data_IF_713852669520
#
_entry.id   IF_713852669520
#
_cell.length_a   1.000
_cell.length_b   1.000
_cell.length_c   1.000
_cell.angle_alpha   90.00
_cell.angle_beta   90.00
_cell.angle_gamma   90.00
#
_symmetry.space_group_name_H-M   'P 1'
#
loop_
_entity.id
_entity.type
_entity.pdbx_description
1 polymer ?
#
# COMPACT_ATOMS: atom_id res chain seq x y z
N UNK A 1 -14.56 -23.55 -7.84
CA UNK A 1 -15.34 -22.31 -7.25
C UNK A 1 -15.01 -21.25 -6.61
N UNK A 2 -14.66 -21.45 -5.31
CA UNK A 2 -14.04 -20.46 -4.23
C UNK A 2 -12.94 -19.76 -4.26
N UNK A 3 -11.91 -20.21 -5.20
CA UNK A 3 -10.82 -20.23 -5.48
C UNK A 3 -10.97 -19.23 -6.61
N UNK A 4 -11.74 -19.53 -7.53
CA UNK A 4 -11.92 -18.77 -8.65
C UNK A 4 -12.43 -17.49 -8.07
N UNK A 5 -13.24 -17.47 -7.28
CA UNK A 5 -14.29 -16.24 -6.52
C UNK A 5 -13.21 -15.56 -5.65
N UNK A 6 -11.76 -15.82 -5.45
CA UNK A 6 -10.94 -15.43 -4.73
C UNK A 6 -10.01 -14.47 -5.50
N UNK A 7 -9.69 -15.57 -6.57
CA UNK A 7 -8.77 -14.88 -8.07
C UNK A 7 -9.53 -13.57 -8.29
N UNK A 8 -10.84 -13.19 -9.11
CA UNK A 8 -11.60 -12.48 -9.46
C UNK A 8 -12.04 -11.82 -8.48
N UNK A 9 -12.22 -11.45 -6.89
CA UNK A 9 -11.75 -10.42 -6.28
C UNK A 9 -10.42 -9.74 -6.44
N UNK A 10 -9.14 -10.47 -6.16
CA UNK A 10 -8.11 -9.62 -5.99
C UNK A 10 -8.10 -9.03 -7.62
N UNK A 11 -8.16 -9.57 -8.64
CA UNK A 11 -7.93 -9.19 -9.99
C UNK A 11 -8.83 -8.10 -10.01
N UNK A 12 -9.85 -8.08 -9.24
CA UNK A 12 -10.84 -6.49 -9.57
C UNK A 12 -9.65 -5.48 -8.56
N UNK A 13 -9.67 -5.82 -7.51
CA UNK A 13 -9.24 -4.78 -6.48
C UNK A 13 -7.66 -3.97 -6.73
N UNK A 14 -7.21 -4.95 -7.58
CA UNK A 14 -6.06 -4.75 -7.89
C UNK A 14 -4.99 -4.80 -9.23
N UNK A 15 -6.52 -4.79 -10.40
CA UNK A 15 -6.15 -4.75 -11.87
C UNK A 15 -5.30 -5.01 -12.44
N UNK A 16 -4.83 -6.78 -11.42
CA UNK A 16 -3.84 -7.83 -11.12
C UNK A 16 -4.61 -9.52 -11.70
N UNK A 17 -4.80 -9.68 -13.18
CA UNK A 17 -5.38 -10.60 -13.10
C UNK A 17 -4.60 -12.35 -13.23
N UNK A 18 -3.06 -11.45 -13.14
CA UNK A 18 -2.26 -13.25 -12.91
C UNK A 18 -1.54 -13.49 -11.35
N UNK A 19 -1.47 -12.10 -10.72
CA UNK A 19 -1.39 -11.86 -9.38
C UNK A 19 -2.61 -12.58 -8.69
N UNK A 20 -3.62 -12.37 -9.08
CA UNK A 20 -5.00 -12.85 -8.37
C UNK A 20 -5.26 -14.34 -8.51
N UNK A 21 -4.49 -14.71 -9.49
CA UNK A 21 -4.82 -16.33 -9.87
C UNK A 21 -3.45 -16.81 -8.50
N UNK A 22 -2.52 -15.89 -9.06
CA UNK A 22 -1.48 -16.78 -7.70
C UNK A 22 -2.10 -16.72 -5.96
N UNK A 23 -2.12 -15.30 -5.74
CA UNK A 23 -3.03 -14.95 -4.44
C UNK A 23 -3.80 -16.43 -4.31
N UNK A 24 -4.73 -16.56 -4.98
CA UNK A 24 -5.63 -17.32 -4.67
C UNK A 24 -5.50 -19.33 -4.36
N UNK A 25 -4.33 -19.23 -5.17
CA UNK A 25 -3.45 -20.59 -5.10
C UNK A 25 -2.57 -20.42 -3.93
N UNK A 26 -1.73 -19.26 -3.50
CA UNK A 26 -0.86 -19.17 -2.54
C UNK A 26 -1.60 -19.39 -1.09
N UNK A 27 -2.72 -18.36 -1.22
CA UNK A 27 -3.90 -18.69 -0.10
C UNK A 27 -4.79 -18.94 0.29
N UNK A 28 -5.93 -19.41 -0.79
CA UNK A 28 -6.95 -19.90 -0.93
C UNK A 28 -7.10 -21.49 -1.46
N UNK A 29 -6.06 -22.39 -1.77
CA UNK A 29 -6.05 -23.56 -2.16
C UNK A 29 -4.88 -24.50 -1.77
N UNK A 30 -5.17 -25.18 -1.11
CA UNK A 30 -4.31 -26.25 -0.79
C UNK A 30 -3.78 -27.48 -1.41
N UNK A 31 -4.77 -27.67 -2.44
CA UNK A 31 -4.30 -28.34 -3.84
C UNK A 31 -4.60 -28.07 -4.90
N UNK A 32 -3.07 -28.16 -5.67
CA UNK A 32 -3.22 -27.55 -7.25
C UNK A 32 -3.85 -28.98 -8.51
N UNK A 33 -4.87 -28.75 -9.24
CA UNK A 33 -5.02 -29.18 -10.61
C UNK A 33 -4.95 -27.96 -11.11
N UNK A 34 -4.45 -28.84 -12.45
CA UNK A 34 -4.05 -27.55 -13.89
C UNK A 34 -5.11 -27.08 -14.58
N UNK A 35 -6.55 -28.25 -14.61
CA UNK A 35 -7.87 -27.43 -14.63
C UNK A 35 -8.10 -26.70 -13.88
N UNK A 36 -7.77 -26.22 -12.76
CA UNK A 36 -8.48 -25.33 -11.35
C UNK A 36 -7.40 -23.71 -12.10
N UNK A 37 -6.47 -23.64 -12.31
CA UNK A 37 -5.48 -22.79 -12.63
C UNK A 37 -5.86 -22.52 -14.20
N UNK A 38 -6.23 -22.62 -14.93
CA UNK A 38 -6.89 -22.30 -16.46
C UNK A 38 -8.41 -21.72 -16.43
N UNK A 39 -9.12 -22.30 -15.08
CA UNK A 39 -10.15 -22.23 -14.92
C UNK A 39 -10.06 -20.58 -13.76
N UNK A 40 -9.54 -20.58 -12.99
CA UNK A 40 -8.91 -19.39 -12.54
C UNK A 40 -8.35 -18.14 -13.65
N UNK A 41 -7.57 -18.63 -14.38
CA UNK A 41 -6.90 -17.60 -15.23
C UNK A 41 -8.01 -16.98 -16.03
N UNK A 42 -8.88 -17.98 -16.80
CA UNK A 42 -9.95 -17.57 -17.46
C UNK A 42 -10.76 -16.52 -16.87
N UNK A 43 -11.30 -16.80 -15.32
CA UNK A 43 -11.85 -16.15 -14.67
C UNK A 43 -11.61 -14.35 -14.70
N UNK A 44 -10.14 -14.79 -13.76
CA UNK A 44 -9.59 -13.52 -13.88
C UNK A 44 -9.35 -12.25 -15.08
N UNK A 45 -9.21 -13.03 -16.26
CA UNK A 45 -9.10 -12.39 -17.75
C UNK A 45 -10.36 -11.79 -18.12
N UNK A 46 -11.27 -12.42 -17.96
CA UNK A 46 -12.79 -11.53 -17.55
C UNK A 46 -13.16 -10.86 -17.08
N UNK A 47 -12.92 -10.81 -15.78
CA UNK A 47 -12.98 -9.37 -14.64
C UNK A 47 -12.44 -8.51 -15.40
N UNK A 48 -10.79 -8.25 -16.04
CA UNK A 48 -10.19 -7.48 -16.44
C UNK A 48 -10.73 -7.32 -17.20
N UNK A 49 -11.50 -7.75 -18.19
CA UNK A 49 -12.03 -7.15 -19.51
C UNK A 49 -13.62 -6.42 -19.22
N UNK A 50 -14.29 -7.25 -18.31
CA UNK A 50 -15.20 -6.45 -17.86
C UNK A 50 -15.07 -5.11 -17.14
N UNK A 51 -14.12 -5.25 -16.23
CA UNK A 51 -13.62 -3.97 -15.36
C UNK A 51 -12.89 -2.98 -16.58
N UNK A 52 -12.28 -3.08 -17.31
CA UNK A 52 -11.88 -2.31 -18.24
C UNK A 52 -12.48 -1.67 -18.99
N UNK A 53 -14.10 -2.49 -19.72
CA UNK A 53 -15.17 -1.89 -20.13
C UNK A 53 -16.21 -1.18 -19.33
N UNK A 54 -16.18 -1.48 -18.36
CA UNK A 54 -16.71 -0.72 -17.11
C UNK A 54 -16.11 1.20 -16.97
N UNK A 55 -14.71 1.12 -16.60
CA UNK A 55 -14.11 2.37 -16.59
C UNK A 55 -13.96 3.12 -17.46
N UNK A 56 -14.12 2.15 -19.31
CA UNK A 56 -13.83 2.82 -20.13
C UNK A 56 -15.68 3.71 -20.51
N UNK A 57 -16.54 2.73 -20.14
CA UNK A 57 -18.13 3.47 -19.96
C UNK A 57 -18.07 4.82 -19.25
N UNK A 58 -17.62 4.71 -18.15
CA UNK A 58 -17.75 5.54 -16.11
C UNK A 58 -16.74 6.84 -17.64
N UNK A 59 -15.57 6.74 -17.80
CA UNK A 59 -14.52 7.91 -18.28
C UNK A 59 -15.22 8.82 -18.72
N UNK A 60 -16.38 8.19 -19.68
CA UNK A 60 -17.44 9.35 -20.25
C UNK A 60 -18.17 10.43 -19.32
N UNK A 61 -17.76 10.97 -17.84
CA UNK A 61 -18.52 11.06 -17.40
C UNK A 61 -19.56 11.15 -16.64
N UNK A 62 -19.95 9.71 -16.76
CA UNK A 62 -21.42 9.44 -16.47
C UNK A 62 -21.52 8.64 -14.85
N UNK A 63 -20.12 8.60 -14.71
CA UNK A 63 -20.44 7.62 -13.22
C UNK A 63 -19.04 7.99 -12.11
N UNK A 64 -18.96 9.57 -11.97
CA UNK A 64 -18.09 10.27 -11.42
C UNK A 64 -16.62 9.70 -11.41
N UNK A 65 -15.90 9.75 -10.16
CA UNK A 65 -14.39 9.09 -10.02
C UNK A 65 -14.13 7.48 -10.24
N UNK A 66 -15.07 6.75 -10.59
CA UNK A 66 -15.17 5.41 -11.24
C UNK A 66 -14.48 5.64 -12.65
N UNK A 67 -14.62 6.22 -13.31
CA UNK A 67 -13.71 6.56 -14.66
C UNK A 67 -12.53 7.07 -14.57
N UNK A 68 -12.04 7.39 -13.49
CA UNK A 68 -10.42 8.07 -13.16
C UNK A 68 -9.63 7.17 -12.87
N UNK A 69 -8.35 7.28 -13.07
CA UNK A 69 -7.03 6.14 -13.31
C UNK A 69 -7.16 5.17 -14.15
N UNK A 70 -5.72 5.42 -14.84
CA UNK A 70 -5.06 4.20 -15.23
C UNK A 70 -4.85 2.66 -15.28
N UNK A 71 -5.27 1.80 -15.73
CA UNK A 71 -4.41 0.58 -15.59
C UNK A 71 -3.22 0.46 -14.74
N UNK A 72 -2.33 1.04 -15.14
CA UNK A 72 -1.46 1.24 -14.88
C UNK A 72 -1.37 1.98 -13.65
N UNK A 73 -0.85 1.76 -12.49
CA UNK A 73 -0.91 2.95 -11.27
C UNK A 73 -0.03 3.71 -11.25
N UNK A 74 1.30 2.96 -11.68
CA UNK A 74 2.45 3.48 -11.07
C UNK A 74 3.45 3.76 -12.95
N UNK A 75 4.05 4.69 -12.95
CA UNK A 75 4.74 5.12 -13.77
C UNK A 75 6.43 5.14 -13.10
N UNK A 76 6.71 4.21 -12.61
CA UNK A 76 8.49 4.23 -11.94
C UNK A 76 9.18 4.87 -13.00
N UNK A 77 9.84 5.66 -12.57
CA UNK A 77 10.88 6.24 -13.51
C UNK A 77 12.04 5.51 -13.98
N UNK A 78 12.54 5.46 -15.36
CA UNK A 78 13.30 4.71 -16.18
C UNK A 78 14.20 3.63 -15.65
N UNK A 79 14.01 2.51 -15.56
CA UNK A 79 15.16 1.20 -14.39
C UNK A 79 16.25 1.95 -14.91
N UNK A 80 17.41 2.00 -13.88
CA UNK A 80 18.98 2.09 -14.14
C UNK A 80 19.16 0.55 -14.02
N UNK A 81 19.62 0.23 -15.32
CA UNK A 81 20.12 -1.12 -15.65
C UNK A 81 20.92 -2.04 -14.71
N UNK A 82 21.69 -1.00 -14.28
CA UNK A 82 23.30 -1.49 -13.15
C UNK A 82 22.37 -0.85 -11.87
N UNK A 83 22.71 -2.32 -10.91
CA UNK A 83 22.21 -2.12 -9.86
C UNK A 83 23.64 -1.67 -8.79
N UNK A 84 24.19 -1.04 -8.22
CA UNK A 84 25.25 -0.39 -7.55
C UNK A 84 25.20 -1.89 -6.38
N UNK A 85 26.71 -2.14 -5.59
CA UNK A 85 26.73 -2.41 -4.35
C UNK A 85 25.83 -1.83 -3.28
N UNK A 86 25.88 -0.75 -3.76
CA UNK A 86 25.14 0.32 -2.09
C UNK A 86 23.47 0.01 -1.98
N UNK A 87 23.05 -0.20 -3.47
CA UNK A 87 21.67 -0.32 -3.52
C UNK A 87 21.52 -1.84 -2.89
N UNK A 88 22.20 -3.29 -2.94
CA UNK A 88 22.03 -4.65 -2.92
C UNK A 88 21.94 -3.85 -1.07
N UNK A 89 22.59 -3.32 -0.15
CA UNK A 89 22.43 -3.38 0.89
C UNK A 89 21.52 -2.44 1.73
N UNK A 90 21.22 -1.38 0.88
CA UNK A 90 19.71 -0.52 1.54
C UNK A 90 18.27 -1.65 1.34
N UNK A 91 18.53 -2.30 0.24
CA UNK A 91 17.30 -3.25 -0.08
C UNK A 91 17.54 -4.66 1.15
N UNK A 92 18.67 -4.97 1.59
CA UNK A 92 18.91 -5.89 2.80
C UNK A 92 18.82 -5.39 3.76
N UNK A 93 18.96 -3.80 4.12
CA UNK A 93 18.19 -3.24 5.50
C UNK A 93 16.57 -2.50 5.62
N UNK A 94 15.96 -2.49 4.24
CA UNK A 94 15.09 -2.11 3.97
C UNK A 94 13.96 -3.61 4.18
N UNK A 95 14.64 -4.60 3.91
CA UNK A 95 13.49 -6.18 3.88
C UNK A 95 13.84 -6.30 5.63
N UNK A 96 15.01 -6.46 6.61
CA UNK A 96 14.89 -6.85 7.26
C UNK A 96 14.59 -6.27 8.84
N UNK A 97 14.58 -4.40 8.49
CA UNK A 97 13.48 -3.67 9.30
C UNK A 97 11.93 -4.05 9.46
N UNK A 98 11.78 -4.14 8.02
CA UNK A 98 10.36 -4.72 7.48
C UNK A 98 9.99 -5.90 8.10
N UNK A 99 10.94 -6.73 8.21
CA UNK A 99 10.80 -8.12 8.70
C UNK A 99 10.35 -7.76 10.41
N UNK A 100 10.98 -6.96 10.92
CA UNK A 100 11.49 -7.14 12.26
C UNK A 100 9.65 -6.15 12.53
N UNK A 101 9.51 -5.23 11.78
CA UNK A 101 8.15 -4.31 11.99
C UNK A 101 6.84 -5.18 11.60
N UNK A 102 6.88 -6.08 10.83
CA UNK A 102 6.11 -7.60 10.38
C UNK A 102 5.83 -7.95 11.05
N UNK A 103 6.79 -8.38 11.72
CA UNK A 103 6.15 -9.46 13.05
C UNK A 103 5.84 -8.69 14.47
N UNK A 104 6.23 -7.64 14.58
CA UNK A 104 5.64 -6.96 15.67
C UNK A 104 4.17 -6.46 15.21
N UNK A 105 4.13 -5.85 14.26
CA UNK A 105 2.80 -5.45 13.82
C UNK A 105 1.58 -6.82 13.99
N UNK A 106 2.11 -8.29 13.68
CA UNK A 106 1.20 -9.38 13.44
C UNK A 106 1.17 -9.87 15.68
N UNK A 107 2.34 -9.64 16.43
CA UNK A 107 2.28 -9.82 17.54
C UNK A 107 0.81 -8.75 18.33
N UNK A 108 1.17 -7.40 17.63
CA UNK A 108 0.62 -6.09 18.43
C UNK A 108 -1.01 -6.44 18.28
N UNK A 109 -1.49 -7.00 16.84
CA UNK A 109 -2.90 -7.53 16.03
C UNK A 109 -3.14 -8.47 17.28
N UNK A 110 -2.37 -9.29 17.37
CA UNK A 110 -3.35 -10.48 18.22
C UNK A 110 -3.84 -10.04 19.17
N UNK A 111 -2.97 -9.40 20.27
CA UNK A 111 -3.53 -9.15 21.55
C UNK A 111 -4.65 -7.89 21.22
N UNK A 112 -4.99 -6.92 20.39
CA UNK A 112 -5.40 -5.97 20.50
C UNK A 112 -7.09 -7.25 19.44
N UNK A 113 -6.58 -7.93 18.91
CA UNK A 113 -7.97 -8.82 18.46
C UNK A 113 -8.38 -9.80 19.62
N UNK A 114 -7.66 -10.41 20.41
CA UNK A 114 -8.01 -10.93 21.47
C UNK A 114 -8.77 -10.05 22.83
N UNK A 115 -8.25 -8.89 22.93
CA UNK A 115 -8.71 -7.83 24.10
C UNK A 115 -10.14 -7.54 23.07
N UNK A 116 -10.66 -7.38 22.10
CA UNK A 116 -11.78 -6.67 21.24
C UNK A 116 -12.62 -8.35 21.24
N UNK A 117 -12.51 -9.76 21.36
CA UNK A 117 -12.83 -10.47 21.46
C UNK A 117 -13.68 -10.62 23.00
N UNK A 118 -12.76 -10.19 23.52
CA UNK A 118 -13.74 -10.16 25.33
C UNK A 118 -14.50 -9.17 25.29
N UNK A 119 -14.40 -7.70 24.87
CA UNK A 119 -15.20 -6.78 24.79
C UNK A 119 -16.65 -7.55 23.93
N UNK A 120 -16.19 -7.78 22.80
CA UNK A 120 -17.59 -8.22 21.92
C UNK A 120 -18.76 -9.62 22.68
N UNK A 121 -17.83 -9.89 23.49
CA UNK A 121 -18.49 -11.38 24.39
C UNK A 121 -19.38 -10.44 25.51
N UNK A 122 -19.47 -9.19 25.67
CA UNK A 122 -20.35 -8.38 27.02
C UNK A 122 -21.62 -7.86 26.05
N UNK A 123 -21.75 -8.14 24.58
CA UNK A 123 -22.89 -7.81 23.95
C UNK A 123 -22.93 -6.91 22.99
N UNK A 124 -23.83 -6.95 21.73
CA UNK A 124 -23.88 -5.81 20.70
C UNK A 124 -23.52 -4.77 20.78
N UNK A 125 -23.83 -4.04 22.29
CA UNK A 125 -24.24 -2.84 22.11
C UNK A 125 -22.33 -2.17 21.95
N UNK A 126 -21.24 -3.08 23.06
CA UNK A 126 -20.36 -2.88 23.31
C UNK A 126 -19.50 -2.89 21.45
N UNK A 127 -19.70 -3.54 21.06
CA UNK A 127 -18.83 -4.10 19.67
C UNK A 127 -19.35 -2.39 19.24
N UNK A 128 -20.58 -2.22 18.88
CA UNK A 128 -20.86 -0.71 18.27
C UNK A 128 -20.22 0.40 19.01
N UNK A 129 -19.65 0.39 19.97
CA UNK A 129 -19.88 1.31 20.95
C UNK A 129 -17.93 1.62 20.69
N UNK A 130 -17.38 0.46 20.21
CA UNK A 130 -16.02 0.11 19.61
C UNK A 130 -15.83 0.29 18.69
N UNK A 131 -16.61 0.35 17.30
CA UNK A 131 -16.53 0.92 16.28
C UNK A 131 -16.56 2.48 15.96
N UNK A 132 -17.29 2.86 16.61
CA UNK A 132 -18.01 4.30 16.90
C UNK A 132 -16.25 4.70 17.52
N UNK A 133 -16.16 4.08 18.45
CA UNK A 133 -14.52 4.66 19.20
C UNK A 133 -14.00 4.89 18.47
N UNK A 134 -13.74 3.80 17.72
CA UNK A 134 -12.40 3.08 16.59
C UNK A 134 -12.45 4.42 15.15
N UNK A 135 -13.28 4.79 14.95
CA UNK A 135 -13.80 5.95 13.91
C UNK A 135 -13.71 7.03 14.06
N UNK A 136 -14.42 7.50 15.61
CA UNK A 136 -14.19 8.64 15.41
C UNK A 136 -12.14 8.65 15.78
N UNK A 137 -11.63 8.29 16.41
CA UNK A 137 -10.32 8.31 16.55
C UNK A 137 -9.99 8.46 15.66
N UNK A 138 -9.87 7.27 14.31
CA UNK A 138 -9.40 7.30 13.18
C UNK A 138 -9.53 8.52 12.31
N UNK A 139 -10.68 9.32 12.28
CA UNK A 139 -11.49 10.54 11.85
C UNK A 139 -10.35 11.97 12.73
N UNK A 140 -10.08 11.90 14.00
CA UNK A 140 -9.98 12.54 14.24
C UNK A 140 -8.03 12.74 14.28
N UNK A 141 -7.33 11.82 14.07
CA UNK A 141 -5.90 11.69 13.48
C UNK A 141 -5.70 12.17 12.27
N UNK A 142 -6.36 11.34 11.00
CA UNK A 142 -6.44 12.32 10.03
C UNK A 142 -6.69 13.58 9.42
N UNK A 143 -8.01 14.65 10.68
CA UNK A 143 -8.26 15.33 10.49
C UNK A 143 -6.95 16.52 10.79
N UNK A 144 -6.23 16.34 11.98
CA UNK A 144 -5.82 17.32 12.80
C UNK A 144 -4.34 16.92 12.56
N UNK A 145 -3.81 15.68 12.88
CA UNK A 145 -2.24 15.57 11.67
C UNK A 145 -1.44 16.40 11.01
N UNK A 146 -2.62 16.75 9.74
CA UNK A 146 -2.06 17.81 8.41
C UNK A 146 -1.57 19.65 9.40
N UNK A 147 -2.22 19.56 10.47
CA UNK A 147 -1.98 20.62 10.86
C UNK A 147 -0.24 20.88 11.70
N UNK A 148 -0.06 19.76 11.67
CA UNK A 148 1.36 19.75 12.15
C UNK A 148 2.28 20.21 11.25
N UNK A 149 1.88 19.96 9.86
CA UNK A 149 2.99 19.58 8.80
C UNK A 149 3.21 21.48 8.44
N UNK A 150 4.13 21.73 7.92
CA UNK A 150 4.01 23.33 7.17
C UNK A 150 3.91 23.31 5.89
N UNK A 151 3.27 24.35 5.54
CA UNK A 151 3.06 24.71 3.92
C UNK A 151 4.40 24.90 2.94
N UNK A 152 4.39 24.21 2.07
CA UNK A 152 5.74 24.23 1.08
C UNK A 152 4.86 25.08 -0.40
N UNK A 153 5.56 25.82 -0.90
CA UNK A 153 5.42 26.56 -2.47
C UNK A 153 4.90 25.69 -3.29
N UNK A 154 4.39 25.79 -3.95
CA UNK A 154 3.98 25.09 -5.06
C UNK A 154 5.26 24.75 -6.38
N UNK A 155 5.70 23.83 -6.99
CA UNK A 155 6.03 23.60 -7.99
C UNK A 155 5.70 24.55 -9.27
N UNK A 156 6.98 24.97 -9.74
CA UNK A 156 6.48 25.80 -11.24
C UNK A 156 6.67 25.56 -12.41
N UNK A 157 6.75 24.03 -12.45
CA UNK A 157 7.01 23.07 -13.65
C UNK A 157 6.16 21.91 -13.89
N UNK A 158 5.02 22.02 -12.46
CA UNK A 158 4.31 21.07 -12.73
C UNK A 158 3.22 20.82 -13.78
N UNK A 159 3.08 20.04 -14.37
CA UNK A 159 1.66 19.77 -15.45
C UNK A 159 0.36 19.92 -15.57
N UNK A 160 0.96 19.59 -13.65
CA UNK A 160 -0.42 19.03 -13.08
C UNK A 160 -1.24 20.35 -11.76
N UNK A 161 -2.20 20.74 -11.73
CA UNK A 161 -2.73 22.29 -11.21
C UNK A 161 -1.88 21.52 -9.54
N UNK A 162 -1.58 23.23 -8.76
CA UNK A 162 -0.95 23.19 -7.61
C UNK A 162 -1.87 24.51 -6.82
N UNK A 163 -2.59 24.32 -6.18
CA UNK A 163 -3.46 23.53 -5.11
C UNK A 163 -4.41 23.10 -5.79
N UNK A 164 -4.44 21.47 -5.56
CA UNK A 164 -5.78 20.94 -6.48
C UNK A 164 -7.02 20.97 -5.31
N UNK A 165 -7.97 21.52 -5.64
CA UNK A 165 -9.11 21.81 -4.80
C UNK A 165 -9.96 20.54 -4.77
N UNK A 166 -10.06 19.58 -6.00
CA UNK A 166 -10.71 18.43 -5.86
C UNK A 166 -10.71 17.53 -4.88
N UNK A 167 -11.42 16.49 -4.80
CA UNK A 167 -11.20 15.24 -3.69
C UNK A 167 -10.27 14.19 -4.55
N UNK A 168 -9.30 14.36 -5.38
CA UNK A 168 -8.50 13.57 -6.00
C UNK A 168 -7.20 14.42 -6.19
N UNK A 169 -5.84 14.26 -6.07
CA UNK A 169 -4.94 15.23 -6.51
C UNK A 169 -3.79 15.04 -6.38
N UNK A 170 -2.76 15.54 -6.85
CA UNK A 170 -1.40 15.31 -6.14
C UNK A 170 -1.16 16.98 -5.27
N UNK A 171 -1.15 17.82 -5.10
CA UNK A 171 -1.18 18.48 -4.13
C UNK A 171 -2.64 19.70 -3.43
N UNK A 172 -2.64 18.83 -2.31
CA UNK A 172 -3.67 19.18 -1.39
C UNK A 172 -3.39 20.90 -0.23
N UNK A 173 -4.51 21.52 -0.93
CA UNK A 173 -4.25 22.82 0.09
C UNK A 173 -4.60 22.56 1.17
N UNK A 174 -4.31 22.78 2.60
CA UNK A 174 -4.75 22.45 3.54
C UNK A 174 -4.45 23.75 5.00
N UNK A 175 -5.22 24.99 5.07
CA UNK A 175 -4.84 26.02 5.59
C UNK A 175 -3.81 26.43 5.89
N UNK A 176 -3.29 26.67 4.20
CA UNK A 176 -2.10 27.16 3.47
C UNK A 176 -2.62 28.45 2.42
N UNK A 177 -1.97 29.27 2.82
CA UNK A 177 -1.69 30.62 1.73
C UNK A 177 -2.23 30.10 0.36
N UNK A 178 -2.86 31.19 -0.36
CA UNK A 178 -2.63 30.52 -2.26
C UNK A 178 -1.63 30.20 -2.75
N UNK A 179 -1.07 29.02 -3.89
CA UNK A 179 0.58 28.89 -3.81
C UNK A 179 0.90 27.87 -3.18
N UNK A 180 0.82 27.72 -1.92
CA UNK A 180 1.57 26.98 -1.17
C UNK A 180 0.22 25.73 -0.92
N UNK A 181 1.14 24.48 -1.12
CA UNK A 181 0.14 22.89 -0.18
C UNK A 181 0.91 22.53 0.97
N UNK A 182 0.29 21.12 1.46
CA UNK A 182 0.67 20.49 2.35
C UNK A 182 0.79 19.27 2.27
N UNK A 183 1.76 18.45 2.60
CA UNK A 183 2.71 17.71 2.08
C UNK A 183 1.88 16.16 2.52
N UNK A 184 1.79 16.72 4.12
CA UNK A 184 0.87 15.47 4.86
C UNK A 184 -0.40 15.66 4.55
N UNK A 185 -1.34 16.90 4.42
CA UNK A 185 -2.99 16.74 3.90
C UNK A 185 -2.84 16.04 2.64
N UNK A 186 -1.66 16.75 1.58
CA UNK A 186 -2.05 15.78 0.41
C UNK A 186 -1.47 13.86 0.63
N UNK A 187 -1.47 13.55 2.04
CA UNK A 187 -1.25 11.93 2.23
C UNK A 187 -2.28 11.42 3.25
N UNK A 188 -3.31 12.16 3.92
CA UNK A 188 -4.28 11.97 4.53
C UNK A 188 -5.24 12.09 3.77
N UNK A 189 -5.66 13.55 3.10
CA UNK A 189 -6.89 13.81 2.40
C UNK A 189 -6.71 13.73 1.31
N UNK A 190 -6.58 12.62 0.78
CA UNK A 190 -6.60 11.53 -1.06
C UNK A 190 -6.87 10.47 -0.75
N UNK A 191 -7.89 9.79 -1.72
CA UNK A 191 -7.79 8.89 -1.77
C UNK A 191 -6.91 7.53 -1.35
N UNK A 192 -6.99 6.62 -1.15
CA UNK A 192 -5.87 5.85 -0.38
C UNK A 192 -4.91 5.90 -1.91
N UNK A 193 -5.66 5.11 -3.18
CA UNK A 193 -4.85 5.12 -4.34
C UNK A 193 -3.75 5.92 -4.90
N UNK A 194 -4.35 7.47 -4.22
CA UNK A 194 -3.66 8.41 -5.39
C UNK A 194 -2.84 8.97 -4.13
N UNK A 195 -2.61 8.56 -2.72
CA UNK A 195 -1.62 8.56 -1.68
C UNK A 195 -0.56 7.65 -1.94
N UNK A 196 -1.04 6.30 -2.56
CA UNK A 196 -0.22 5.22 -2.73
C UNK A 196 0.75 5.73 -4.23
N UNK A 197 0.01 6.23 -5.10
CA UNK A 197 0.41 7.20 -6.53
C UNK A 197 1.10 8.05 -6.12
N UNK A 198 1.20 8.87 -5.55
CA UNK A 198 1.85 9.94 -4.87
C UNK A 198 3.21 9.48 -4.14
N UNK A 199 3.10 8.76 -3.51
CA UNK A 199 4.68 8.17 -2.67
C UNK A 199 5.23 6.62 -3.44
N UNK A 200 4.71 6.73 -4.63
CA UNK A 200 5.19 5.74 -5.68
C UNK A 200 6.54 6.29 -6.93
N UNK A 201 5.99 8.16 -6.96
CA UNK A 201 6.00 9.35 -8.14
C UNK A 201 7.90 9.14 -7.97
N UNK A 202 8.37 9.16 -8.97
CA UNK A 202 9.82 9.51 -8.89
C UNK A 202 10.29 10.92 -8.49
N UNK A 203 11.40 10.93 -8.74
CA UNK A 203 11.99 12.03 -8.14
C UNK A 203 12.09 13.38 -8.11
N UNK A 204 11.46 13.56 -9.22
CA UNK A 204 11.40 14.60 -10.15
C UNK A 204 9.58 16.03 -9.71
N UNK A 205 8.78 15.33 -9.43
CA UNK A 205 7.58 15.89 -9.31
C UNK A 205 7.05 15.88 -7.82
N UNK A 206 7.62 15.53 -6.54
CA UNK A 206 6.87 15.45 -5.24
C UNK A 206 7.77 15.32 -4.12
N UNK A 207 8.66 16.28 -3.49
CA UNK A 207 9.57 15.84 -2.61
C UNK A 207 8.65 16.39 -1.18
N UNK A 208 8.29 14.73 -0.31
CA UNK A 208 7.58 14.90 0.85
C UNK A 208 8.93 15.06 1.93
N UNK A 209 8.61 15.90 2.80
CA UNK A 209 9.57 16.07 4.27
C UNK A 209 9.29 14.57 5.02
N UNK A 210 10.78 14.49 5.69
CA UNK A 210 10.60 13.29 6.53
C UNK A 210 9.97 12.87 7.24
N UNK A 211 9.75 14.27 8.18
CA UNK A 211 9.14 14.40 9.14
C UNK A 211 7.55 13.72 9.14
N UNK A 212 7.10 14.16 7.51
CA UNK A 212 5.43 14.55 6.92
C UNK A 212 5.50 12.54 7.04
N UNK A 213 6.70 12.28 6.62
CA UNK A 213 6.38 10.69 5.98
C UNK A 213 6.25 9.92 7.01
N UNK A 214 7.29 10.09 8.14
CA UNK A 214 7.33 9.54 9.59
C UNK A 214 5.81 9.37 10.19
N UNK A 215 5.64 10.63 10.27
CA UNK A 215 4.27 10.88 10.72
C UNK A 215 2.77 10.19 10.32
N UNK A 216 3.17 10.33 9.08
CA UNK A 216 1.85 9.14 8.35
C UNK A 216 2.63 7.76 8.45
N UNK A 217 3.54 7.62 8.19
CA UNK A 217 4.16 5.74 8.11
C UNK A 217 3.21 5.35 10.19
N UNK A 218 3.48 6.24 11.03
CA UNK A 218 3.71 5.68 11.93
C UNK A 218 2.22 5.94 12.42
N UNK A 219 1.40 6.65 11.68
CA UNK A 219 -0.58 7.09 12.34
C UNK A 219 -1.01 5.74 11.48
N UNK A 220 -0.31 5.62 9.70
CA UNK A 220 -1.35 4.17 9.29
C UNK A 220 -0.58 3.15 10.05
N UNK A 221 0.73 2.97 10.28
CA UNK A 221 1.20 1.99 11.43
C UNK A 221 0.14 0.97 12.30
N UNK A 222 0.01 2.51 13.00
CA UNK A 222 -0.83 2.48 14.95
C UNK A 222 -2.28 1.82 14.52
N UNK A 223 -2.57 2.97 13.46
CA UNK A 223 -4.44 3.56 13.34
C UNK A 223 -4.49 1.57 12.32
N UNK A 224 -3.47 0.99 11.53
CA UNK A 224 -3.89 0.25 10.89
C UNK A 224 -4.21 -1.35 12.18
N UNK A 225 -3.08 -1.17 13.23
CA UNK A 225 -3.55 -2.15 13.99
C UNK A 225 -4.45 -1.90 14.94
N UNK A 226 -4.79 -1.00 15.37
CA UNK A 226 -6.48 -0.82 15.83
C UNK A 226 -7.50 -0.74 15.40
N UNK A 227 -7.49 -0.75 13.80
CA UNK A 227 -8.32 -0.75 13.10
C UNK A 227 -8.88 -2.30 12.56
N UNK A 228 -7.84 -2.91 12.87
CA UNK A 228 -7.89 -4.58 12.67
C UNK A 228 -8.90 -5.14 13.66
N UNK A 229 -9.92 -6.02 13.26
CA UNK A 229 -10.69 -7.04 14.52
C UNK A 229 -12.27 -6.52 14.61
N UNK A 230 -12.33 -4.90 14.43
CA UNK A 230 -13.46 -4.00 14.61
C UNK A 230 -14.91 -4.90 13.87
N UNK A 231 -15.84 -4.23 14.34
CA UNK A 231 -16.90 -5.31 13.63
C UNK A 231 -17.38 -4.63 12.47
N UNK A 232 -16.47 -4.46 11.75
CA UNK A 232 -16.72 -4.15 10.54
C UNK A 232 -15.81 -4.84 9.19
N UNK A 233 -16.85 -4.87 8.02
CA UNK A 233 -16.05 -5.50 7.04
C UNK A 233 -15.09 -4.52 6.52
N UNK A 234 -13.82 -4.74 6.80
CA UNK A 234 -12.68 -4.23 5.92
C UNK A 234 -11.16 -5.17 5.69
N UNK A 235 -10.30 -4.65 5.18
CA UNK A 235 -9.16 -5.23 4.45
C UNK A 235 -7.97 -4.52 5.56
N UNK A 236 -6.65 -5.25 5.22
CA UNK A 236 -5.53 -5.35 5.91
C UNK A 236 -4.55 -4.95 4.53
N UNK A 237 -4.78 -5.19 3.13
CA UNK A 237 -3.99 -4.89 2.40
C UNK A 237 -3.44 -3.14 2.08
N UNK A 238 -4.33 -2.63 1.80
CA UNK A 238 -3.98 -1.39 1.27
C UNK A 238 -3.41 -0.33 2.48
N UNK A 239 -3.87 -0.58 3.76
CA UNK A 239 -3.32 0.57 4.95
C UNK A 239 -1.18 -0.69 5.34
N UNK A 240 -1.40 -1.42 4.91
CA UNK A 240 -0.10 -2.10 4.86
C UNK A 240 0.39 -1.86 3.75
N UNK A 241 0.17 -1.65 2.85
CA UNK A 241 0.93 -1.12 1.24
C UNK A 241 1.57 0.50 1.98
N UNK A 242 0.42 1.39 2.04
CA UNK A 242 1.04 2.60 2.55
C UNK A 242 1.77 2.48 3.64
N UNK A 243 1.67 1.92 4.27
CA UNK A 243 2.67 2.12 5.62
C UNK A 243 3.93 1.66 5.01
N UNK A 244 4.12 0.31 4.30
CA UNK A 244 4.95 0.37 3.47
C UNK A 244 6.09 1.28 2.75
N UNK A 245 5.06 1.79 1.74
CA UNK A 245 5.13 2.68 0.83
C UNK A 245 6.01 4.24 1.68
N UNK A 246 5.29 4.70 2.21
CA UNK A 246 5.99 5.51 3.66
C UNK A 246 7.14 5.44 4.34
N UNK A 247 7.62 4.47 4.51
CA UNK A 247 8.37 3.54 5.10
C UNK A 247 9.49 3.54 4.49
N UNK A 248 9.34 3.15 2.62
CA UNK A 248 10.66 2.68 1.84
C UNK A 248 11.00 4.50 1.25
N UNK A 249 9.95 5.72 1.68
CA UNK A 249 10.31 6.60 1.06
C UNK A 249 11.18 7.54 2.14
N UNK A 250 10.70 6.98 3.40
CA UNK A 250 12.00 7.70 4.57
C UNK A 250 13.17 7.08 4.34
N UNK A 251 13.36 5.05 4.02
CA UNK A 251 14.72 4.76 3.86
C UNK A 251 15.45 5.32 2.81
N UNK A 252 14.80 5.86 1.64
CA UNK A 252 15.32 6.26 0.70
C UNK A 252 16.29 7.90 0.86
N UNK A 253 15.37 8.25 1.95
CA UNK A 253 15.80 9.64 2.26
C UNK A 253 17.41 9.68 2.78
N UNK A 254 17.00 8.45 3.37
CA UNK A 254 18.23 7.80 4.60
C UNK A 254 19.34 7.49 3.86
N UNK A 255 19.38 6.84 3.19
CA UNK A 255 20.25 5.90 1.72
C UNK A 255 20.76 6.49 0.77
N UNK A 256 20.52 7.84 0.43
CA UNK A 256 20.27 9.09 -0.95
C UNK A 256 21.64 9.29 -0.93
N UNK A 257 22.66 9.18 -0.10
CA UNK A 257 24.21 9.02 -0.56
C UNK A 257 24.70 7.50 -0.79
N UNK A 258 24.30 6.56 -1.00
CA UNK A 258 25.02 4.89 -1.00
C UNK A 258 23.85 4.33 -2.14
N UNK A 259 22.67 5.07 -2.24
CA UNK A 259 22.15 4.13 -3.38
C UNK A 259 21.81 5.18 -4.43
N UNK A 260 21.85 4.76 -5.65
CA UNK A 260 21.19 5.32 -6.87
C UNK A 260 19.71 5.50 -7.34
N UNK A 261 19.26 4.27 -6.60
CA UNK A 261 17.95 4.05 -6.83
C UNK A 261 16.88 5.31 -6.40
N UNK A 262 15.69 5.15 -7.64
CA UNK A 262 14.64 6.17 -7.33
C UNK A 262 13.87 5.91 -6.05
N UNK A 263 13.45 7.06 -6.00
CA UNK A 263 12.91 7.03 -4.52
C UNK A 263 11.41 6.47 -4.63
N UNK A 264 10.81 6.84 -5.00
CA UNK A 264 9.60 5.85 -5.72
C UNK A 264 9.90 4.22 -5.60
N UNK A 265 11.09 3.94 -6.61
CA UNK A 265 10.95 2.45 -6.58
C UNK A 265 11.56 1.98 -4.62
N UNK A 266 12.03 2.90 -4.20
CA UNK A 266 12.26 2.12 -2.80
C UNK A 266 10.74 1.97 -2.33
N UNK A 267 9.92 3.56 -2.22
CA UNK A 267 8.42 3.19 -1.67
C UNK A 267 7.81 2.09 -1.87
N UNK A 268 8.04 1.10 -3.70
CA UNK A 268 7.67 -0.07 -4.01
C UNK A 268 8.36 -1.55 -3.13
N UNK A 269 9.40 -1.12 -2.98
CA UNK A 269 9.98 -2.22 -2.37
C UNK A 269 9.51 -2.01 -0.82
N UNK A 270 9.61 -1.14 0.01
CA UNK A 270 8.81 -0.84 1.25
C UNK A 270 8.03 -1.61 1.47
N UNK A 271 6.76 -1.12 0.40
CA UNK A 271 5.68 -1.67 0.25
C UNK A 271 5.28 -3.46 0.36
N UNK A 272 6.70 -4.10 -0.27
CA UNK A 272 6.83 -5.06 -0.83
C UNK A 272 7.15 -6.04 0.38
N UNK A 273 7.67 -5.00 1.03
CA UNK A 273 8.81 -5.96 2.30
C UNK A 273 7.66 -5.91 3.38
N UNK A 274 6.98 -4.65 3.83
CA UNK A 274 6.13 -4.90 4.94
C UNK A 274 5.03 -5.54 4.74
N UNK A 275 4.42 -6.34 3.17
CA UNK A 275 3.22 -6.67 3.26
C UNK A 275 4.10 -8.54 3.24
N UNK A 276 5.14 -8.29 2.58
CA UNK A 276 6.01 -9.62 3.29
C UNK A 276 6.41 -10.32 4.22
N UNK A 277 6.14 -9.18 5.39
CA UNK A 277 6.48 -9.51 6.42
C UNK A 277 5.29 -9.25 7.08
N UNK A 278 4.30 -8.83 7.37
CA UNK A 278 3.00 -8.59 7.90
C UNK A 278 2.60 -10.10 7.24
N UNK A 279 1.99 -10.41 6.05
CA UNK A 279 1.34 -11.34 5.72
C UNK A 279 1.88 -12.73 5.29
N UNK A 280 3.32 -12.61 5.11
CA UNK A 280 3.82 -13.69 4.62
C UNK A 280 3.87 -14.12 3.03
N UNK A 281 2.80 -13.76 2.24
CA UNK A 281 2.74 -13.99 1.09
C UNK A 281 4.20 -13.47 0.19
N UNK A 282 4.05 -14.19 -0.95
CA UNK A 282 5.71 -14.09 -1.67
C UNK A 282 5.59 -13.90 -3.03
N UNK A 283 5.29 -15.03 -3.69
CA UNK A 283 4.80 -15.12 -5.35
C UNK A 283 3.84 -13.75 -5.79
N UNK A 284 3.11 -14.16 -5.10
CA UNK A 284 1.55 -13.48 -5.77
C UNK A 284 1.89 -12.21 -5.71
N UNK A 285 2.34 -11.16 -4.41
CA UNK A 285 2.49 -10.17 -4.03
C UNK A 285 3.93 -9.66 -5.31
N UNK A 286 5.07 -10.46 -5.93
CA UNK A 286 5.59 -9.85 -6.43
C UNK A 286 4.80 -9.68 -7.81
N UNK A 287 4.27 -10.81 -8.33
CA UNK A 287 3.43 -10.50 -9.65
C UNK A 287 2.35 -9.55 -9.49
N UNK A 288 1.33 -9.38 -8.51
CA UNK A 288 0.68 -7.62 -8.20
C UNK A 288 1.49 -6.40 -8.38
N UNK A 289 2.47 -6.50 -7.50
CA UNK A 289 3.14 -5.53 -7.74
C UNK A 289 3.65 -4.85 -9.23
N UNK A 290 4.25 -6.37 -9.88
CA UNK A 290 4.84 -6.30 -11.36
C UNK A 290 3.57 -6.01 -12.39
N UNK A 291 2.73 -6.30 -12.19
CA UNK A 291 1.67 -5.93 -13.14
C UNK A 291 0.92 -4.62 -12.91
N UNK A 292 1.41 -4.01 -11.52
CA UNK A 292 0.46 -2.42 -11.37
C UNK A 292 1.79 -1.60 -11.68
N UNK A 293 2.99 -2.09 -11.58
CA UNK A 293 4.00 -1.00 -12.30
C UNK A 293 4.54 -1.57 -13.69
N UNK A 294 3.99 -2.55 -14.57
CA UNK A 294 4.46 -2.83 -15.91
C UNK A 294 6.11 -2.96 -15.89
N UNK A 295 6.73 -3.00 -15.15
CA UNK A 295 8.21 -3.06 -15.34
C UNK A 295 8.87 -4.45 -14.69
N UNK A 296 9.54 -5.30 -15.95
CA UNK A 296 10.52 -6.36 -15.29
C UNK A 296 11.56 -6.40 -14.93
N UNK A 297 12.26 -5.29 -14.62
CA UNK A 297 13.49 -5.21 -14.52
C UNK A 297 13.83 -5.02 -12.89
N UNK A 298 12.54 -4.70 -12.31
CA UNK A 298 12.30 -4.78 -10.93
C UNK A 298 11.97 -5.67 -9.96
N UNK A 299 11.78 -6.66 -10.96
CA UNK A 299 11.01 -8.05 -10.06
C UNK A 299 12.16 -8.40 -9.51
N UNK A 300 13.56 -8.69 -9.79
CA UNK A 300 14.63 -9.15 -9.04
C UNK A 300 14.78 -8.75 -7.91
N UNK A 301 14.77 -7.61 -7.47
CA UNK A 301 14.77 -6.89 -6.49
C UNK A 301 13.84 -7.04 -5.22
N UNK A 302 12.38 -6.72 -5.79
CA UNK A 302 11.70 -6.87 -5.43
C UNK A 302 11.74 -8.46 -4.66
N UNK A 303 11.86 -10.14 -5.41
CA UNK A 303 11.56 -11.01 -4.57
C UNK A 303 12.37 -10.78 -3.74
N UNK A 304 13.85 -10.09 -4.05
CA UNK A 304 14.98 -10.16 -2.47
C UNK A 304 14.41 -9.97 -1.55
N UNK A 305 13.48 -8.23 -1.43
CA UNK A 305 13.37 -7.67 -0.03
C UNK A 305 12.25 -8.51 -0.03
N UNK A 306 11.27 -8.93 -0.49
CA UNK A 306 9.69 -9.89 -0.43
C UNK A 306 10.90 -11.51 0.80
N UNK A 307 11.61 -11.52 -0.08
CA UNK A 307 12.74 -13.34 1.29
C UNK A 307 12.88 -12.29 2.01
N UNK A 308 13.82 -11.72 2.24
CA UNK A 308 14.41 -11.25 3.18
C UNK A 308 13.52 -10.79 4.51
N UNK A 309 12.49 -9.95 4.05
CA UNK A 309 11.41 -9.66 5.35
C UNK A 309 10.33 -10.89 5.92
N UNK A 310 10.22 -11.88 4.76
CA UNK A 310 9.69 -12.69 4.91
C UNK A 310 10.23 -13.99 5.86
N UNK A 311 11.84 -14.09 5.68
CA UNK A 311 12.73 -14.92 6.41
C UNK A 311 12.58 -14.58 7.57
N UNK A 312 12.94 -12.95 8.58
CA UNK A 312 13.20 -12.39 9.33
C UNK A 312 12.22 -12.92 10.03
N UNK A 313 10.64 -12.12 9.54
CA UNK A 313 9.84 -11.95 10.18
C UNK A 313 9.07 -14.01 10.77
N UNK A 314 9.62 -14.65 9.70
CA UNK A 314 9.04 -16.12 10.33
C UNK A 314 9.93 -16.46 11.29
N UNK A 315 11.45 -16.19 11.72
CA UNK A 315 12.66 -16.60 12.17
C UNK A 315 11.83 -15.79 13.50
N UNK A 316 11.57 -14.83 13.81
CA UNK A 316 10.90 -13.73 15.29
C UNK A 316 9.71 -14.47 15.50
N UNK A 317 8.57 -15.13 15.07
CA UNK A 317 7.38 -15.73 15.31
C UNK A 317 7.98 -16.62 16.09
N UNK A 318 8.55 -17.56 15.37
CA UNK A 318 9.01 -18.99 16.12
C UNK A 318 9.51 -18.88 16.73
N UNK A 319 10.09 -17.67 17.46
CA UNK A 319 11.11 -17.81 18.56
C UNK A 319 9.64 -16.78 20.11
N UNK A 320 9.07 -16.44 19.86
CA UNK A 320 7.54 -15.73 20.33
C UNK A 320 6.44 -16.89 21.10
N UNK A 321 6.62 -18.12 19.95
CA UNK A 321 5.70 -18.83 20.43
C UNK A 321 6.04 -20.33 21.38
#
# INVERSE_FOLDING_TARGET
MITCGAAAGVAAAFRSPVGGVLFALEEAASWWRSALLWRSFFTTAVVAIVLRAGIQFCSTGKCGLFGEGGLILYDVGSPQTEFSAGDIVAVIVLGTVAGILGSIYNFLVDKVVRTYSIINEKGPFFKIFLAVAISLLTSCCYYFLPWIANCIPCPTDSKVPCPSVDESGEYKIFQCPPGYYNDLASLFLNTNDDAIRNLFSPKITKEFHISSLFIFFATVYFLGILTYGIAVPSGLFIPVILAGAAYGRVVSRLFEPITQLDRGFFSLLGAASMLGGTMRMTVSICVILLELTNDLLLLPLVMLVLLISKSVADILQQRCL
#
